data_IF_809860512479
#
_entry.id   IF_809860512479
#
_cell.length_a   1.000
_cell.length_b   1.000
_cell.length_c   1.000
_cell.angle_alpha   90.00
_cell.angle_beta   90.00
_cell.angle_gamma   90.00
#
_symmetry.space_group_name_H-M   'P 1'
#
loop_
_entity.id
_entity.type
_entity.pdbx_description
1 polymer ?
#
# COMPACT_ATOMS: atom_id res chain seq x y z
N UNK A 1 34.95 -39.27 -11.69
CA UNK A 1 34.40 -40.36 -10.75
C UNK A 1 34.30 -39.18 -9.19
N UNK A 2 33.52 -38.59 -9.23
CA UNK A 2 32.33 -38.98 -8.67
C UNK A 2 32.44 -39.25 -7.15
N UNK A 3 31.13 -39.04 -6.21
CA UNK A 3 30.42 -37.49 -6.49
C UNK A 3 30.28 -37.15 -4.26
N UNK A 4 30.06 -35.92 -4.59
CA UNK A 4 28.81 -35.44 -4.13
C UNK A 4 28.00 -35.26 -2.86
N UNK A 5 27.56 -34.22 -2.06
CA UNK A 5 26.40 -34.22 -1.14
C UNK A 5 26.89 -33.63 0.41
N UNK A 6 26.16 -32.59 0.13
CA UNK A 6 26.68 -32.39 2.30
C UNK A 6 25.93 -30.89 2.14
N UNK A 7 25.80 -30.12 1.37
CA UNK A 7 24.99 -28.54 1.57
C UNK A 7 24.39 -28.35 1.37
N UNK A 8 22.68 -28.82 2.23
CA UNK A 8 21.18 -28.40 1.74
C UNK A 8 20.62 -27.51 2.94
N UNK A 9 21.03 -26.04 3.02
CA UNK A 9 19.96 -25.53 3.93
C UNK A 9 20.04 -24.44 3.53
N UNK A 10 19.09 -23.52 3.05
CA UNK A 10 19.17 -22.10 2.93
C UNK A 10 19.48 -20.89 1.77
N UNK A 11 19.14 -21.46 0.53
CA UNK A 11 19.22 -20.70 -0.27
C UNK A 11 17.40 -21.16 -1.73
N UNK A 12 16.37 -20.76 -0.60
CA UNK A 12 15.42 -20.66 -1.40
C UNK A 12 13.79 -19.15 -0.60
N UNK A 13 14.57 -18.28 -1.10
CA UNK A 13 13.84 -16.92 -0.85
C UNK A 13 14.13 -16.18 -1.30
N UNK A 14 14.29 -15.81 -2.99
CA UNK A 14 15.10 -14.65 -3.51
C UNK A 14 13.56 -14.86 -4.88
N UNK A 15 12.61 -14.49 -4.61
CA UNK A 15 11.71 -14.45 -5.74
C UNK A 15 11.54 -13.31 -5.91
N UNK A 16 11.24 -12.61 -6.91
CA UNK A 16 11.09 -11.51 -7.55
C UNK A 16 12.97 -10.39 -8.23
N UNK A 17 13.06 -10.03 -9.67
CA UNK A 17 12.23 -9.35 -10.02
C UNK A 17 12.30 -9.24 -11.38
N UNK A 18 12.24 -9.85 -12.32
CA UNK A 18 12.23 -9.81 -14.06
C UNK A 18 11.42 -9.33 -14.89
N UNK A 19 11.45 -8.32 -15.97
CA UNK A 19 10.09 -7.69 -16.69
C UNK A 19 9.24 -8.43 -17.26
N UNK A 20 8.20 -7.76 -16.95
CA UNK A 20 7.22 -7.64 -18.00
C UNK A 20 6.65 -5.99 -18.22
N UNK A 21 7.32 -5.67 -18.92
CA UNK A 21 6.45 -4.31 -19.94
C UNK A 21 7.00 -4.79 -21.12
N UNK A 22 5.77 -5.46 -21.31
CA UNK A 22 5.70 -5.58 -23.19
C UNK A 22 4.10 -4.96 -23.16
N UNK A 23 4.83 -3.82 -23.91
CA UNK A 23 3.42 -3.15 -24.78
C UNK A 23 2.49 -4.01 -25.17
N UNK A 24 1.21 -3.51 -25.13
CA UNK A 24 -0.14 -3.45 -25.71
C UNK A 24 -0.43 -2.06 -25.66
N UNK A 25 0.12 -1.19 -27.01
CA UNK A 25 -0.42 -0.01 -27.16
C UNK A 25 -1.70 -0.40 -28.33
N UNK A 26 -2.65 -0.22 -28.14
CA UNK A 26 -3.81 -0.10 -29.12
C UNK A 26 -4.76 0.67 -28.39
N UNK A 27 -4.33 2.42 -28.75
CA UNK A 27 -5.42 3.27 -29.25
C UNK A 27 -6.93 3.20 -28.22
N UNK A 28 -6.67 3.15 -27.18
CA UNK A 28 -7.57 3.71 -26.35
C UNK A 28 -6.43 4.91 -25.90
N UNK A 29 -7.33 6.04 -25.58
CA UNK A 29 -7.23 7.20 -24.30
C UNK A 29 -6.79 6.87 -23.45
N UNK A 30 -5.92 6.88 -22.87
CA UNK A 30 -5.59 5.91 -21.23
C UNK A 30 -6.30 7.30 -20.23
N UNK A 31 -7.91 6.64 -20.40
CA UNK A 31 -8.48 7.96 -18.98
C UNK A 31 -8.32 7.22 -17.51
N UNK A 32 -7.34 8.26 -17.04
CA UNK A 32 -7.03 8.51 -15.75
C UNK A 32 -8.09 9.05 -15.35
N UNK A 33 -9.48 7.95 -14.86
CA UNK A 33 -10.39 9.18 -13.94
C UNK A 33 -10.29 8.83 -12.50
N UNK A 34 -10.75 10.45 -11.45
CA UNK A 34 -10.47 10.28 -9.93
C UNK A 34 -11.70 9.14 -9.87
N UNK A 35 -11.39 8.29 -8.89
CA UNK A 35 -12.12 7.36 -8.15
C UNK A 35 -12.50 7.93 -6.88
N UNK A 36 -11.96 8.36 -5.75
CA UNK A 36 -12.19 8.98 -4.75
C UNK A 36 -11.13 10.03 -4.18
N UNK A 37 -11.51 10.41 -3.14
CA UNK A 37 -10.50 11.78 -2.32
C UNK A 37 -11.33 11.29 -0.54
N UNK A 38 -10.18 11.21 0.26
CA UNK A 38 -10.46 11.23 1.39
C UNK A 38 -9.50 11.59 2.67
N UNK A 39 -9.98 10.84 3.61
CA UNK A 39 -8.72 10.69 4.63
C UNK A 39 -8.42 9.65 5.33
N UNK A 40 -7.29 9.00 6.15
CA UNK A 40 -6.87 7.66 6.42
C UNK A 40 -6.45 8.15 7.90
N UNK A 41 -6.75 7.35 8.98
CA UNK A 41 -6.21 7.67 10.22
C UNK A 41 -5.90 6.34 10.72
N UNK A 42 -4.34 6.03 11.17
CA UNK A 42 -3.91 4.69 11.83
C UNK A 42 -3.01 5.16 13.05
N UNK A 43 -3.34 3.65 13.64
CA UNK A 43 -2.75 3.64 15.00
C UNK A 43 -1.94 2.00 14.64
N UNK A 44 -0.54 2.16 15.34
CA UNK A 44 0.00 1.13 15.78
C UNK A 44 -0.10 -0.04 15.68
N UNK A 45 0.47 -1.26 15.39
CA UNK A 45 -0.01 -2.41 16.20
C UNK A 45 1.42 -2.97 16.30
N UNK A 46 0.93 -3.63 17.51
CA UNK A 46 2.05 -4.38 17.90
C UNK A 46 3.50 -4.21 18.14
N UNK A 47 3.62 -2.57 18.24
CA UNK A 47 4.90 -1.66 18.10
C UNK A 47 5.38 -1.62 20.06
N UNK A 48 5.91 -1.38 20.07
CA UNK A 48 6.90 -0.88 21.32
C UNK A 48 6.62 0.60 21.62
N UNK A 49 5.18 1.12 22.09
CA UNK A 49 5.33 2.88 21.73
C UNK A 49 3.98 2.64 20.86
N UNK A 50 3.35 3.48 21.03
CA UNK A 50 2.34 4.22 19.80
C UNK A 50 2.51 5.01 18.37
N UNK A 51 2.40 4.55 17.47
CA UNK A 51 2.47 5.66 16.13
C UNK A 51 1.13 6.28 15.91
N UNK A 52 0.94 7.15 15.62
CA UNK A 52 -0.55 8.07 15.04
C UNK A 52 -0.34 8.24 13.52
N UNK A 53 -0.99 8.09 12.78
CA UNK A 53 -0.89 8.72 11.40
C UNK A 53 -2.20 9.06 11.13
N UNK A 54 -2.28 10.38 9.87
CA UNK A 54 -2.72 10.88 9.85
C UNK A 54 -2.63 11.49 8.53
N UNK A 55 -3.72 11.09 7.02
CA UNK A 55 -3.54 11.32 5.95
C UNK A 55 -4.44 11.99 4.77
N UNK A 56 -4.64 12.95 3.92
CA UNK A 56 -5.45 12.97 3.38
C UNK A 56 -5.08 11.69 1.98
N UNK A 57 -5.53 11.13 0.83
CA UNK A 57 -5.30 10.96 0.16
C UNK A 57 -6.58 11.14 -1.61
N UNK A 58 -5.78 10.61 -2.65
CA UNK A 58 -7.01 10.55 -3.48
C UNK A 58 -6.23 8.88 -4.52
N UNK A 59 -7.39 8.77 -4.99
CA UNK A 59 -7.02 7.77 -5.94
C UNK A 59 -7.69 8.21 -6.90
N UNK A 60 -6.72 7.33 -8.42
CA UNK A 60 -7.40 7.76 -10.17
C UNK A 60 -7.30 5.94 -10.28
N UNK A 61 -8.48 5.71 -10.67
CA UNK A 61 -9.29 4.25 -12.00
C UNK A 61 -7.50 4.84 -12.95
N UNK A 62 -6.75 3.29 -12.93
CA UNK A 62 -6.22 3.45 -14.46
C UNK A 62 -6.70 2.29 -15.37
N UNK A 63 -6.30 2.98 -16.50
CA UNK A 63 -7.12 1.91 -18.10
C UNK A 63 -7.30 0.44 -17.87
N UNK A 64 -6.71 0.08 -16.80
CA UNK A 64 -6.70 -1.68 -16.69
C UNK A 64 -7.55 -2.17 -16.06
N UNK A 65 -8.22 -3.17 -16.60
CA UNK A 65 -9.54 -3.37 -15.31
C UNK A 65 -9.35 -4.84 -16.06
N UNK A 66 -10.05 -5.75 -15.38
CA UNK A 66 -10.77 -7.26 -16.29
C UNK A 66 -11.48 -7.78 -15.13
N UNK A 67 -13.06 -8.15 -16.19
CA UNK A 67 -13.77 -8.44 -15.18
C UNK A 67 -13.87 -10.11 -15.31
N UNK A 68 -13.63 -11.01 -14.23
CA UNK A 68 -13.32 -11.92 -13.76
C UNK A 68 -14.67 -13.03 -13.15
N UNK A 69 -15.36 -12.91 -14.82
CA UNK A 69 -16.76 -13.57 -14.45
C UNK A 69 -17.82 -12.59 -14.10
N UNK A 70 -19.08 -12.76 -14.03
CA UNK A 70 -19.67 -11.95 -13.82
C UNK A 70 -19.77 -10.93 -12.45
N UNK A 71 -19.02 -11.79 -11.50
CA UNK A 71 -19.06 -11.75 -10.15
C UNK A 71 -18.23 -10.65 -9.42
N UNK A 72 -16.90 -10.71 -9.84
CA UNK A 72 -15.45 -9.76 -9.51
C UNK A 72 -15.59 -8.85 -11.06
N UNK A 73 -14.87 -7.40 -10.22
CA UNK A 73 -13.89 -6.66 -11.01
C UNK A 73 -12.84 -6.37 -10.46
N UNK A 74 -11.64 -6.57 -11.03
CA UNK A 74 -10.35 -5.93 -11.40
C UNK A 74 -9.96 -5.05 -11.52
N UNK A 75 -9.62 -3.44 -10.96
CA UNK A 75 -9.32 -2.56 -11.20
C UNK A 75 -8.29 -2.27 -10.42
N UNK A 76 -7.35 -1.56 -11.54
CA UNK A 76 -5.92 -1.16 -11.06
C UNK A 76 -6.22 0.24 -10.84
N UNK A 77 -5.61 0.91 -9.74
CA UNK A 77 -5.60 2.39 -9.43
C UNK A 77 -3.93 2.83 -9.20
N UNK A 78 -3.92 4.60 -9.25
CA UNK A 78 -2.96 4.69 -8.82
C UNK A 78 -3.71 5.76 -7.24
N UNK A 79 -2.82 5.44 -5.82
CA UNK A 79 -3.10 5.93 -4.51
C UNK A 79 -2.17 6.99 -4.63
N UNK A 80 -2.32 8.17 -3.97
CA UNK A 80 -1.50 8.80 -3.42
C UNK A 80 -2.14 9.78 -2.29
N UNK A 81 -1.21 9.87 -1.08
CA UNK A 81 -1.08 10.16 0.18
C UNK A 81 -0.38 10.95 0.41
N UNK A 82 -0.70 12.29 1.37
CA UNK A 82 0.35 12.93 2.26
C UNK A 82 -0.52 13.09 3.60
N UNK A 83 0.64 13.42 4.41
CA UNK A 83 0.39 13.59 5.89
C UNK A 83 1.51 13.72 7.04
N UNK A 84 0.88 13.01 8.45
CA UNK A 84 1.57 12.97 9.25
C UNK A 84 1.89 11.99 10.07
N UNK A 85 3.26 11.41 10.61
CA UNK A 85 3.47 10.11 11.31
C UNK A 85 3.91 10.63 12.64
N UNK A 86 3.73 10.07 13.64
CA UNK A 86 3.97 10.86 15.35
C UNK A 86 4.12 9.82 16.10
N UNK A 87 5.55 9.61 16.90
CA UNK A 87 5.59 8.79 18.21
C UNK A 87 6.53 9.82 19.08
N UNK A 88 5.70 9.50 20.55
CA UNK A 88 5.82 10.42 20.97
C UNK A 88 6.16 11.85 20.94
N UNK A 89 7.40 12.18 20.96
CA UNK A 89 7.58 14.16 20.80
C UNK A 89 7.93 14.31 19.51
N UNK A 90 7.94 12.96 18.31
CA UNK A 90 8.52 13.19 17.29
C UNK A 90 7.53 13.15 16.20
N UNK A 91 7.71 14.45 15.24
CA UNK A 91 6.64 14.08 14.08
C UNK A 91 7.87 14.04 12.28
N UNK A 92 6.84 13.65 12.09
CA UNK A 92 7.45 13.20 10.73
C UNK A 92 6.26 13.96 9.35
N UNK A 93 6.68 14.10 7.92
CA UNK A 93 5.47 14.34 6.77
C UNK A 93 6.14 12.98 6.35
N UNK A 94 4.38 12.60 6.10
CA UNK A 94 4.89 10.85 4.91
C UNK A 94 3.74 10.99 4.05
N UNK A 95 4.73 10.88 2.43
CA UNK A 95 4.06 11.15 1.49
C UNK A 95 4.18 9.50 0.44
N UNK A 96 3.09 9.19 0.17
CA UNK A 96 2.89 7.94 -0.26
C UNK A 96 2.51 7.89 -2.18
N UNK A 97 2.96 7.61 -2.65
CA UNK A 97 2.39 7.47 -4.16
C UNK A 97 2.97 5.72 -4.80
N UNK A 98 1.12 5.10 -5.39
CA UNK A 98 2.01 4.07 -6.33
C UNK A 98 0.28 3.09 -6.80
N UNK A 99 0.70 1.92 -7.31
CA UNK A 99 -0.23 1.35 -7.53
C UNK A 99 -0.76 0.46 -6.60
N UNK A 100 -2.39 0.62 -6.84
CA UNK A 100 -3.33 -0.40 -6.05
C UNK A 100 -3.74 -1.29 -6.90
N UNK A 101 -4.06 -2.59 -6.48
CA UNK A 101 -5.44 -3.15 -6.65
C UNK A 101 -6.61 -3.90 -6.16
N UNK A 102 -7.31 -2.91 -6.86
CA UNK A 102 -9.59 -3.01 -6.31
C UNK A 102 -9.70 -4.19 -6.87
N UNK A 103 -10.52 -5.03 -5.82
CA UNK A 103 -11.09 -6.37 -6.33
C UNK A 103 -12.61 -6.46 -5.81
N UNK A 104 -13.41 -5.39 -6.82
CA UNK A 104 -15.00 -5.17 -6.28
C UNK A 104 -15.68 -6.06 -6.43
N UNK A 105 -16.68 -6.38 -5.14
CA UNK A 105 -17.65 -7.88 -5.33
C UNK A 105 -18.76 -7.54 -5.85
N UNK A 106 -19.03 -7.56 -6.88
CA UNK A 106 -20.42 -7.49 -7.87
C UNK A 106 -21.91 -7.03 -7.44
N UNK A 107 -22.17 -7.82 -6.56
CA UNK A 107 -23.39 -7.90 -5.69
C UNK A 107 -23.46 -7.28 -4.68
N UNK A 108 -22.26 -7.26 -4.15
CA UNK A 108 -22.20 -6.32 -3.01
C UNK A 108 -21.72 -5.17 -2.74
N UNK A 109 -21.94 -4.10 -2.16
CA UNK A 109 -21.08 -2.29 -2.13
C UNK A 109 -19.70 -2.78 -1.76
N UNK A 110 -18.84 -4.09 -1.02
CA UNK A 110 -17.62 -4.33 -1.04
C UNK A 110 -16.42 -4.09 -2.13
N UNK A 111 -15.19 -3.64 -1.88
CA UNK A 111 -14.38 -4.07 -2.48
C UNK A 111 -13.04 -4.35 -1.39
N UNK A 112 -11.75 -5.46 -1.91
CA UNK A 112 -11.01 -5.38 -1.10
C UNK A 112 -10.02 -4.80 -2.01
N UNK A 113 -8.87 -4.15 -1.09
CA UNK A 113 -7.64 -3.39 -2.01
C UNK A 113 -6.57 -3.44 -1.10
N UNK A 114 -5.49 -3.90 -1.97
CA UNK A 114 -4.08 -4.03 -1.84
C UNK A 114 -2.97 -3.46 -2.59
N UNK A 115 -2.04 -3.16 -2.09
CA UNK A 115 -0.74 -2.64 -3.08
C UNK A 115 0.48 -2.37 -2.62
N UNK A 116 1.50 -1.57 -3.13
CA UNK A 116 3.06 -1.61 -2.15
C UNK A 116 3.27 -0.27 -2.74
N UNK A 117 3.82 0.64 -2.33
CA UNK A 117 4.02 2.12 -2.56
C UNK A 117 5.03 2.50 -2.13
N UNK A 118 5.79 3.08 -2.74
CA UNK A 118 7.34 4.08 -2.25
C UNK A 118 6.80 4.58 -1.46
N UNK A 119 7.11 5.37 -0.08
CA UNK A 119 6.65 5.84 0.88
C UNK A 119 7.83 7.14 1.17
N UNK A 120 7.73 8.05 1.46
CA UNK A 120 8.96 9.62 1.88
C UNK A 120 8.64 10.11 3.37
N UNK A 121 9.40 9.60 3.95
CA UNK A 121 9.34 10.08 5.55
C UNK A 121 10.28 11.45 5.29
N UNK A 122 10.32 12.51 6.36
CA UNK A 122 10.47 13.94 6.26
C UNK A 122 11.70 13.60 7.29
N UNK A 123 11.60 12.25 8.00
CA UNK A 123 12.37 12.23 9.62
C UNK A 123 11.89 10.66 9.78
N UNK A 124 13.20 9.87 9.82
CA UNK A 124 13.32 8.39 9.87
C UNK A 124 13.61 7.93 11.52
N UNK A 125 14.15 8.88 11.83
CA UNK A 125 14.33 9.04 13.38
C UNK A 125 13.39 8.96 14.30
N UNK A 126 12.55 8.49 14.96
CA UNK A 126 11.59 8.79 15.99
C UNK A 126 12.20 8.65 17.73
N UNK A 127 13.36 8.78 17.99
CA UNK A 127 13.75 8.83 19.06
C UNK A 127 14.51 7.23 19.15
N UNK A 128 13.22 5.71 19.74
CA UNK A 128 14.10 4.75 20.02
C UNK A 128 13.68 4.04 18.87
N UNK A 129 13.02 4.26 18.01
CA UNK A 129 12.58 3.45 16.82
C UNK A 129 13.28 4.40 15.20
N UNK A 130 14.39 3.95 14.63
CA UNK A 130 14.96 4.15 13.25
C UNK A 130 14.62 3.62 12.04
N UNK A 131 14.34 3.87 11.15
CA UNK A 131 13.76 3.23 9.86
C UNK A 131 15.03 3.38 9.11
N UNK A 132 16.35 3.87 9.63
CA UNK A 132 16.88 3.57 8.62
C UNK A 132 17.74 4.98 7.42
N UNK A 133 16.27 4.90 6.38
CA UNK A 133 16.27 5.95 5.54
C UNK A 133 15.29 6.85 5.65
N UNK A 134 15.20 7.72 4.46
CA UNK A 134 13.67 8.40 4.58
C UNK A 134 12.73 7.18 3.62
N UNK A 135 13.34 6.81 2.89
CA UNK A 135 12.77 5.92 1.57
C UNK A 135 12.40 4.48 2.11
N UNK A 136 11.11 4.63 2.32
CA UNK A 136 10.35 3.14 2.33
C UNK A 136 9.20 3.01 1.52
N UNK A 137 8.84 1.64 1.61
CA UNK A 137 7.75 1.63 1.24
C UNK A 137 6.42 0.79 2.30
N UNK A 138 5.65 0.78 1.39
CA UNK A 138 3.97 0.73 2.70
C UNK A 138 3.14 0.01 2.01
N UNK A 139 3.20 -1.17 2.39
CA UNK A 139 2.65 -2.54 1.70
C UNK A 139 1.17 -2.44 2.56
N UNK A 140 0.16 -2.63 1.88
CA UNK A 140 -1.09 -2.57 2.49
C UNK A 140 -2.36 -3.80 1.65
N UNK A 141 -3.38 -4.08 2.63
CA UNK A 141 -4.62 -4.57 2.19
C UNK A 141 -5.60 -4.80 3.34
N UNK A 142 -6.95 -3.97 2.45
CA UNK A 142 -8.08 -3.55 3.08
C UNK A 142 -9.45 -3.58 2.81
N UNK A 143 -10.37 -3.40 3.41
CA UNK A 143 -11.27 -3.68 3.42
C UNK A 143 -12.48 -2.64 3.17
N UNK A 144 -13.25 -2.40 1.90
CA UNK A 144 -14.23 -1.13 1.75
C UNK A 144 -15.27 -1.21 1.63
N UNK A 145 -15.96 -0.79 2.59
CA UNK A 145 -17.90 -0.51 2.16
C UNK A 145 -17.99 0.71 1.59
N UNK A 146 -18.44 0.67 0.10
CA UNK A 146 -19.41 1.56 -0.40
C UNK A 146 -21.06 2.15 0.23
N UNK A 147 -21.16 2.68 2.05
CA UNK A 147 -22.19 2.83 2.28
C UNK A 147 -23.76 3.38 1.92
N UNK A 148 -23.09 4.57 0.65
CA UNK A 148 -23.90 5.50 0.17
C UNK A 148 -23.34 5.51 -0.94
N UNK A 149 -24.20 6.27 -1.95
CA UNK A 149 -23.80 6.58 -3.62
C UNK A 149 -22.41 7.08 -3.44
N UNK A 150 -22.19 8.56 -2.81
CA UNK A 150 -20.71 9.30 -2.74
C UNK A 150 -19.66 8.71 -1.77
N UNK A 151 -20.21 7.86 -0.83
CA UNK A 151 -19.29 7.52 0.36
C UNK A 151 -18.66 6.02 0.86
N UNK A 152 -17.67 6.14 1.11
CA UNK A 152 -16.88 5.05 1.40
C UNK A 152 -16.28 5.09 2.75
N UNK A 153 -16.13 3.58 3.36
CA UNK A 153 -15.61 4.07 4.94
C UNK A 153 -14.57 2.84 4.34
N UNK A 154 -13.52 2.81 5.11
CA UNK A 154 -12.37 1.31 4.64
C UNK A 154 -11.71 1.09 6.35
N UNK A 155 -11.60 0.32 5.75
CA UNK A 155 -9.83 -0.60 7.09
C UNK A 155 -8.91 -1.39 6.38
N UNK A 156 -7.90 -0.77 6.40
CA UNK A 156 -6.39 -1.26 6.01
C UNK A 156 -5.89 -1.55 7.35
N UNK A 157 -5.04 -2.95 7.16
CA UNK A 157 -3.37 -3.04 7.87
C UNK A 157 -2.64 -2.95 6.81
N UNK A 158 -1.92 -2.23 7.27
CA UNK A 158 -0.45 -1.55 6.00
C UNK A 158 1.07 -1.95 7.12
N UNK A 159 1.60 -2.42 6.69
CA UNK A 159 3.02 -2.75 6.85
C UNK A 159 4.41 -1.46 5.97
N UNK A 160 4.95 -0.77 6.66
CA UNK A 160 6.03 0.53 6.86
C UNK A 160 7.36 -0.15 6.68
N UNK A 161 8.36 -0.60 5.71
CA UNK A 161 10.01 -0.91 6.05
C UNK A 161 10.70 -0.13 4.57
N UNK A 162 12.18 -0.21 4.76
CA UNK A 162 12.88 0.19 3.71
C UNK A 162 13.15 -1.20 3.21
N UNK A 163 12.44 -2.80 2.95
CA UNK A 163 12.73 -3.75 2.03
C UNK A 163 15.08 -3.74 2.17
N UNK A 164 15.43 -3.91 3.88
CA UNK A 164 16.73 -3.66 3.90
C UNK A 164 17.61 -3.05 2.93
N UNK A 165 16.90 -2.11 2.36
CA UNK A 165 18.06 -0.83 1.54
C UNK A 165 18.88 0.01 2.90
N UNK A 166 18.43 0.24 4.19
CA UNK A 166 19.43 0.56 5.22
C UNK A 166 19.23 -0.27 6.47
N UNK A 167 20.46 -0.23 6.90
CA UNK A 167 19.90 -0.98 8.64
C UNK A 167 20.37 0.25 9.70
N UNK A 168 19.33 0.53 10.47
CA UNK A 168 18.46 -0.30 11.14
C UNK A 168 17.05 -0.34 10.37
N UNK A 169 16.27 -1.78 10.04
CA UNK A 169 14.72 -1.48 9.50
C UNK A 169 13.98 -2.40 10.49
N UNK A 170 13.52 -1.91 11.46
CA UNK A 170 12.39 -2.12 12.62
C UNK A 170 11.28 -2.74 11.64
N UNK A 171 10.52 -2.29 10.37
CA UNK A 171 9.45 -1.76 10.05
C UNK A 171 8.69 -1.13 11.60
N UNK A 172 7.32 -1.08 10.69
CA UNK A 172 6.16 -0.28 11.26
C UNK A 172 4.82 -1.09 11.11
N UNK A 173 3.82 -1.33 11.77
CA UNK A 173 2.52 -2.17 11.46
C UNK A 173 1.86 -1.44 11.85
N UNK A 174 0.28 -0.67 11.34
CA UNK A 174 0.01 0.09 11.37
C UNK A 174 -2.08 -0.65 11.41
N UNK A 175 -3.19 -0.51 11.98
CA UNK A 175 -4.50 -0.55 11.74
C UNK A 175 -4.78 0.90 11.12
N UNK A 176 -4.93 0.72 10.20
CA UNK A 176 -5.80 2.57 9.46
C UNK A 176 -7.38 2.45 8.99
N UNK A 177 -8.27 3.59 9.34
CA UNK A 177 -9.14 3.56 8.78
C UNK A 177 -9.11 4.52 7.83
N UNK A 178 -10.23 4.54 7.03
CA UNK A 178 -10.88 5.01 5.92
C UNK A 178 -11.62 6.06 5.40
N UNK A 179 -12.39 7.23 5.60
CA UNK A 179 -13.36 7.87 4.99
C UNK A 179 -13.26 8.55 3.95
N UNK A 180 -13.58 8.10 2.58
CA UNK A 180 -13.60 8.72 1.44
C UNK A 180 -15.24 9.30 0.72
N UNK A 181 -15.20 9.94 -0.21
CA UNK A 181 -16.36 10.65 -0.67
C UNK A 181 -15.66 9.98 -2.59
N UNK A 182 -16.74 9.39 -3.17
CA UNK A 182 -16.90 8.53 -4.34
C UNK A 182 -17.00 9.90 -5.40
N UNK A 183 -16.44 9.86 -6.93
CA UNK A 183 -16.74 10.43 -7.56
C UNK A 183 -18.17 10.32 -8.90
#
# INVERSE_FOLDING_TARGET
MENSHGRYYSILAKLWLAGLIATAVCGRAQTFTPESAGTRLGISANEDGTFYQAEGFVDWNLPWAWDLGKEWRLQTRVDLSAGWLGYNQHDAFIGTAGPLLALKLGRWPLSVEGGSNPTLLSRQNFGSKNFGTSVQFTSHLGLYWDFAPHFRVGYRFQHMSNADLASPNPGLNLHVLALSYLF
#
